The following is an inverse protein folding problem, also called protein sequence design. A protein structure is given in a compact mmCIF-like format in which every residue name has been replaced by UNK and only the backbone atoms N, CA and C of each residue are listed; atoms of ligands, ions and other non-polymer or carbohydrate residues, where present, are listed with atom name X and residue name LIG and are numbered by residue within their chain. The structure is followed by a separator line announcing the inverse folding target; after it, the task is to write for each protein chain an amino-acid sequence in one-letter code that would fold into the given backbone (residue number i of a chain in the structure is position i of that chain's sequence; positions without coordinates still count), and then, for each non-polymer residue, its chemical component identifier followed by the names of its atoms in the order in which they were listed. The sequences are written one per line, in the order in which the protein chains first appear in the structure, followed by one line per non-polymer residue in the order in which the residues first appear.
data_IF_887394298156
#
_entry.id   IF_887394298156
#
_cell.length_a   1.000
_cell.length_b   1.000
_cell.length_c   1.000
_cell.angle_alpha   90.00
_cell.angle_beta   90.00
_cell.angle_gamma   90.00
#
_symmetry.space_group_name_H-M   'P 1'
#
loop_
_entity.id
_entity.type
_entity.pdbx_description
1 polymer ?
#
# COMPACT_ATOMS: atom_id res chain seq x y z
N UNK A 1 28.58 35.09 39.26
CA UNK A 1 27.42 34.45 39.54
C UNK A 1 26.10 34.49 38.69
N UNK A 2 25.50 35.82 38.03
CA UNK A 2 23.96 35.74 37.21
C UNK A 2 24.63 35.21 35.65
N UNK A 3 25.58 35.73 35.11
CA UNK A 3 26.25 35.14 33.99
C UNK A 3 26.85 33.55 33.91
N UNK A 4 26.32 33.08 35.23
CA UNK A 4 26.66 31.32 35.15
C UNK A 4 25.34 30.85 34.58
N UNK A 5 24.24 31.74 35.67
CA UNK A 5 22.82 31.39 35.52
C UNK A 5 22.17 31.44 34.15
N UNK A 6 22.39 32.04 33.50
CA UNK A 6 21.99 32.43 32.46
C UNK A 6 22.34 31.06 31.30
N UNK A 7 23.50 30.94 31.16
CA UNK A 7 23.91 29.97 30.74
C UNK A 7 23.38 28.22 30.76
N UNK A 8 23.19 28.23 32.24
CA UNK A 8 22.61 26.72 32.49
C UNK A 8 21.03 26.66 31.83
N UNK A 9 20.39 27.97 31.88
CA UNK A 9 18.91 28.21 31.29
C UNK A 9 18.69 27.91 29.95
N UNK A 10 20.06 28.31 29.22
CA UNK A 10 19.91 28.32 27.80
C UNK A 10 20.44 26.57 27.52
N UNK A 11 20.98 26.08 28.09
CA UNK A 11 21.12 24.32 27.79
C UNK A 11 20.48 23.66 28.35
N UNK A 12 19.31 24.04 29.00
CA UNK A 12 18.46 22.61 29.27
C UNK A 12 16.74 23.57 28.59
N UNK A 13 17.33 24.13 27.34
CA UNK A 13 15.88 24.43 26.30
C UNK A 13 16.59 23.36 25.39
N UNK A 14 17.30 23.05 24.78
CA UNK A 14 18.18 22.70 23.76
C UNK A 14 17.58 20.90 24.25
N UNK A 15 17.50 20.57 25.14
CA UNK A 15 17.22 18.64 25.27
C UNK A 15 15.86 18.55 24.97
N UNK A 16 14.91 19.28 24.51
CA UNK A 16 13.08 19.40 24.42
C UNK A 16 13.87 18.99 22.98
N UNK A 17 14.25 19.28 21.95
CA UNK A 17 14.42 19.59 20.65
C UNK A 17 14.57 17.56 20.65
N UNK A 18 13.40 16.66 20.91
CA UNK A 18 14.02 15.35 20.44
C UNK A 18 12.91 15.71 18.81
N UNK A 19 13.54 15.24 17.81
CA UNK A 19 13.02 15.38 16.86
C UNK A 19 12.88 14.13 16.53
N UNK A 20 11.78 13.45 16.78
CA UNK A 20 10.95 12.40 16.80
C UNK A 20 10.61 12.02 15.58
N UNK A 21 11.51 11.47 14.76
CA UNK A 21 11.18 11.47 13.14
C UNK A 21 10.03 10.53 13.37
N UNK A 22 8.63 11.06 13.55
CA UNK A 22 7.19 10.30 13.23
C UNK A 22 7.10 9.85 11.98
N UNK A 23 7.09 8.59 11.76
CA UNK A 23 6.84 7.71 11.10
C UNK A 23 4.85 7.98 10.94
N UNK A 24 4.30 8.64 9.57
CA UNK A 24 2.56 8.86 9.88
C UNK A 24 2.13 7.49 10.12
N UNK A 25 1.77 7.42 11.02
CA UNK A 25 0.83 6.14 11.83
C UNK A 25 -0.31 6.00 10.04
N UNK A 26 -0.28 5.06 9.71
CA UNK A 26 -1.16 4.62 8.61
C UNK A 26 -1.96 3.96 8.89
N UNK A 27 -1.93 3.04 10.08
CA UNK A 27 -2.97 2.03 10.02
C UNK A 27 -4.51 2.44 10.50
N UNK A 28 -4.73 4.23 11.24
CA UNK A 28 -5.78 5.11 11.37
C UNK A 28 -6.72 5.47 9.98
N UNK A 29 -6.10 4.67 8.90
CA UNK A 29 -6.60 4.86 7.68
C UNK A 29 -7.34 3.84 7.26
N UNK A 30 -8.89 4.33 7.06
CA UNK A 30 -9.73 3.10 6.69
C UNK A 30 -9.40 1.76 5.54
N UNK A 31 -8.46 2.66 4.53
CA UNK A 31 -7.93 1.85 3.11
C UNK A 31 -6.47 0.93 3.51
N UNK A 32 -6.04 1.07 4.99
CA UNK A 32 -4.82 0.63 5.55
C UNK A 32 -5.49 -0.88 5.67
N UNK A 33 -4.16 -1.73 4.76
CA UNK A 33 -4.36 -3.14 5.23
C UNK A 33 -3.03 -3.74 5.60
N UNK A 34 -3.22 -4.72 6.96
CA UNK A 34 -2.78 -5.21 8.07
C UNK A 34 -2.58 -6.53 7.40
N UNK A 35 -1.15 -6.51 6.45
CA UNK A 35 -0.41 -8.02 6.00
C UNK A 35 0.40 -8.58 7.26
N UNK A 36 0.62 -7.69 8.77
CA UNK A 36 0.97 -8.43 9.57
C UNK A 36 2.88 -8.95 8.97
N UNK A 37 3.41 -9.17 9.85
CA UNK A 37 4.87 -9.63 9.47
C UNK A 37 4.72 -10.69 8.63
N UNK A 38 5.49 -10.05 7.63
CA UNK A 38 6.02 -10.37 6.21
C UNK A 38 6.83 -11.19 5.96
N UNK A 39 8.29 -10.44 7.53
CA UNK A 39 9.62 -11.51 7.22
C UNK A 39 9.59 -12.82 7.44
N UNK A 40 8.52 -13.37 8.30
CA UNK A 40 8.51 -14.79 8.11
C UNK A 40 8.84 -15.78 6.70
N UNK A 41 8.09 -14.86 5.74
CA UNK A 41 7.75 -15.35 4.29
C UNK A 41 9.48 -15.29 3.52
N UNK A 42 10.41 -14.57 4.27
CA UNK A 42 11.78 -14.59 3.60
C UNK A 42 12.27 -16.00 3.49
N UNK A 43 12.62 -16.75 2.36
CA UNK A 43 13.62 -17.42 2.05
C UNK A 43 14.52 -17.30 1.93
N UNK A 44 15.04 -15.60 2.07
CA UNK A 44 16.30 -14.81 1.63
C UNK A 44 16.41 -15.00 0.03
N UNK A 45 16.04 -15.50 -1.18
CA UNK A 45 16.45 -15.68 -2.53
C UNK A 45 16.26 -14.48 -3.51
N UNK A 46 15.14 -13.50 -3.18
CA UNK A 46 14.66 -12.52 -3.75
C UNK A 46 13.31 -11.78 -3.02
N UNK A 47 13.89 -11.14 -2.31
CA UNK A 47 12.81 -9.87 -1.82
C UNK A 47 12.49 -8.58 -2.44
N UNK A 48 11.61 -7.77 -2.56
CA UNK A 48 11.11 -6.13 -3.03
C UNK A 48 10.04 -5.56 -1.89
N UNK A 49 10.55 -5.02 -1.08
CA UNK A 49 9.62 -3.88 -0.62
C UNK A 49 9.80 -2.67 -0.94
N UNK A 50 9.11 -2.00 -1.32
CA UNK A 50 8.40 -0.92 -1.49
C UNK A 50 7.61 -0.01 -0.51
N UNK A 51 8.08 0.91 -0.13
CA UNK A 51 7.15 1.82 0.58
C UNK A 51 7.25 2.97 0.80
N UNK A 52 6.01 3.58 -0.54
CA UNK A 52 6.50 5.06 -0.08
C UNK A 52 5.25 6.09 0.34
N UNK A 53 5.53 6.97 1.43
CA UNK A 53 4.66 7.50 2.34
C UNK A 53 4.61 8.41 1.49
N UNK A 54 3.23 9.65 1.95
CA UNK A 54 2.86 10.77 1.48
C UNK A 54 3.51 11.84 1.16
N UNK A 55 4.51 12.08 1.71
CA UNK A 55 5.59 12.90 1.94
C UNK A 55 6.25 12.79 0.04
N UNK A 56 6.58 12.04 -0.29
CA UNK A 56 7.01 11.07 -1.12
C UNK A 56 6.08 11.48 -2.39
N UNK A 57 4.99 10.37 -2.17
CA UNK A 57 3.40 11.23 -3.54
C UNK A 57 3.74 12.46 -3.76
N UNK A 58 3.44 13.63 -2.57
CA UNK A 58 3.00 14.27 -2.71
C UNK A 58 4.26 15.09 -3.40
N UNK A 59 5.74 14.98 -3.42
CA UNK A 59 6.23 15.21 -4.06
C UNK A 59 6.77 14.56 -5.51
N UNK A 60 6.48 13.16 -5.78
CA UNK A 60 5.91 12.85 -7.38
C UNK A 60 4.75 13.56 -8.14
N UNK A 61 3.76 13.81 -7.72
CA UNK A 61 2.51 14.97 -7.52
C UNK A 61 2.90 15.79 -7.86
N UNK A 62 3.99 16.60 -7.42
CA UNK A 62 4.40 17.71 -8.27
C UNK A 62 5.05 17.76 -9.09
N UNK A 63 5.91 16.70 -9.43
CA UNK A 63 6.51 16.70 -10.79
C UNK A 63 5.84 15.86 -12.12
N UNK A 64 4.35 15.76 -11.80
CA UNK A 64 4.04 15.29 -13.31
C UNK A 64 2.64 16.33 -12.71
N UNK A 65 2.72 17.67 -12.77
CA UNK A 65 1.92 18.48 -13.05
C UNK A 65 1.70 19.18 -14.53
N UNK A 66 2.21 18.42 -15.16
CA UNK A 66 1.95 18.19 -16.53
C UNK A 66 0.99 17.27 -16.68
N UNK A 67 0.34 16.50 -16.47
CA UNK A 67 -0.59 15.83 -16.16
C UNK A 67 -1.65 15.85 -14.56
N UNK A 68 -2.61 16.83 -15.29
CA UNK A 68 -3.24 17.18 -13.84
C UNK A 68 -4.05 16.01 -13.32
N UNK A 69 -4.46 14.94 -14.01
CA UNK A 69 -5.35 13.55 -13.76
C UNK A 69 -4.23 12.99 -12.97
N UNK A 70 -3.24 12.60 -13.58
CA UNK A 70 -1.97 11.63 -12.56
C UNK A 70 -1.59 12.65 -11.26
N UNK A 71 -1.46 13.84 -11.26
CA UNK A 71 -1.25 14.38 -10.56
C UNK A 71 -2.05 14.65 -9.01
N UNK A 72 -3.09 14.56 -9.67
CA UNK A 72 -4.36 14.51 -8.53
C UNK A 72 -4.67 13.37 -8.19
N UNK A 73 -4.70 12.28 -8.77
CA UNK A 73 -4.73 10.70 -8.13
C UNK A 73 -4.01 10.45 -7.50
N UNK A 74 -1.91 10.81 -7.56
CA UNK A 74 -1.21 10.66 -6.75
C UNK A 74 -1.23 11.23 -5.37
N UNK A 75 -1.42 12.55 -5.73
CA UNK A 75 -1.70 13.78 -4.63
C UNK A 75 -3.40 12.92 -3.42
N UNK A 76 -3.82 12.16 -3.84
CA UNK A 76 -4.79 11.49 -3.38
C UNK A 76 -4.48 10.42 -2.24
N UNK A 77 -3.20 10.11 -2.62
CA UNK A 77 -2.53 9.08 -2.09
C UNK A 77 -1.81 9.49 -0.71
N UNK A 78 -2.05 8.14 0.37
CA UNK A 78 -1.33 8.35 1.56
C UNK A 78 -0.10 7.36 1.59
N UNK A 79 -0.21 6.53 1.06
CA UNK A 79 0.73 5.12 1.53
C UNK A 79 0.67 4.50 0.30
N UNK A 80 1.74 3.84 -0.31
CA UNK A 80 2.10 2.83 -1.32
C UNK A 80 2.65 1.36 -0.49
N UNK A 81 2.39 0.74 -0.07
CA UNK A 81 2.91 -0.83 0.47
C UNK A 81 3.05 -1.54 -0.99
N UNK A 82 4.61 -2.22 -1.26
CA UNK A 82 3.78 -3.82 -2.21
C UNK A 82 5.56 -4.35 -1.30
N UNK A 83 5.19 -5.48 -0.76
CA UNK A 83 5.80 -6.87 -0.58
C UNK A 83 5.82 -7.47 -1.88
N UNK A 84 7.16 -7.84 -2.19
CA UNK A 84 7.16 -9.62 -3.24
C UNK A 84 8.39 -10.26 -2.69
N UNK A 85 7.79 -11.75 -3.01
CA UNK A 85 8.62 -13.02 -2.36
C UNK A 85 8.79 -13.56 -3.64
N UNK A 86 9.81 -14.34 -4.08
CA UNK A 86 9.68 -15.64 -4.82
C UNK A 86 9.47 -16.67 -4.08
N UNK A 87 8.51 -17.26 -4.98
CA UNK A 87 7.44 -18.85 -4.73
C UNK A 87 8.20 -19.80 -4.72
N UNK A 88 8.97 -20.75 -3.45
CA UNK A 88 9.60 -21.96 -3.50
C UNK A 88 9.10 -22.73 -3.00
N UNK A 89 9.39 -24.34 -3.15
CA UNK A 89 8.38 -25.14 -2.33
C UNK A 89 8.59 -25.35 -0.96
N UNK A 90 9.52 -24.12 -0.77
CA UNK A 90 9.41 -24.04 1.14
C UNK A 90 8.27 -23.45 1.67
N UNK A 91 8.68 -22.29 0.62
CA UNK A 91 7.69 -20.58 1.22
C UNK A 91 5.74 -21.30 0.99
N UNK A 92 5.67 -22.03 -0.35
CA UNK A 92 4.95 -21.93 -0.81
C UNK A 92 3.29 -21.99 -0.07
N UNK A 93 3.38 -22.85 1.33
CA UNK A 93 2.69 -22.99 2.23
C UNK A 93 1.72 -22.24 3.02
N UNK A 94 3.28 -21.73 3.50
CA UNK A 94 3.22 -20.18 4.68
C UNK A 94 2.47 -19.09 3.16
N UNK A 95 2.88 -18.92 2.10
CA UNK A 95 2.02 -17.50 1.31
C UNK A 95 0.75 -17.70 1.38
N UNK A 96 0.29 -19.21 1.25
CA UNK A 96 -1.19 -19.40 0.91
C UNK A 96 -1.76 -19.34 2.29
N UNK A 97 -1.53 -19.93 3.37
CA UNK A 97 -2.04 -19.65 4.97
C UNK A 97 -2.43 -18.10 5.00
N UNK A 98 -0.48 -17.05 4.70
CA UNK A 98 -1.13 -15.66 4.80
C UNK A 98 -1.73 -15.04 4.04
N UNK A 99 -2.15 -15.43 2.70
CA UNK A 99 -2.69 -15.51 1.83
C UNK A 99 -4.58 -15.36 2.61
N UNK A 100 -4.58 -16.68 3.31
CA UNK A 100 -5.77 -16.95 3.71
C UNK A 100 -6.33 -16.00 5.17
N UNK A 101 -5.18 -15.82 6.07
CA UNK A 101 -5.79 -14.80 6.60
C UNK A 101 -5.70 -13.22 6.93
N UNK A 102 -4.92 -13.11 5.46
CA UNK A 102 -5.04 -11.45 5.04
C UNK A 102 -6.75 -11.34 4.70
N UNK A 103 -7.33 -12.35 3.52
CA UNK A 103 -8.88 -12.68 3.62
C UNK A 103 -9.41 -12.38 4.38
N UNK A 104 -9.22 -13.12 5.68
CA UNK A 104 -10.30 -13.45 6.34
C UNK A 104 -10.27 -11.61 6.78
N UNK A 105 -8.94 -11.29 7.64
CA UNK A 105 -9.15 -9.85 7.93
C UNK A 105 -9.81 -9.11 6.93
N UNK A 106 -9.09 -8.75 5.82
CA UNK A 106 -9.91 -8.23 5.17
C UNK A 106 -11.70 -7.78 5.48
N UNK A 107 -12.66 -9.06 5.31
CA UNK A 107 -13.85 -9.46 4.79
C UNK A 107 -14.19 -8.46 6.31
N UNK A 108 -13.46 -9.10 7.28
CA UNK A 108 -14.05 -8.87 8.64
C UNK A 108 -14.29 -7.35 8.88
N UNK A 109 -12.93 -7.03 8.28
CA UNK A 109 -13.34 -5.18 8.04
C UNK A 109 -13.56 -4.43 7.03
N UNK A 110 -14.95 -5.41 6.43
CA UNK A 110 -16.20 -4.28 5.24
C UNK A 110 -15.02 -4.25 4.11
N UNK A 111 -13.97 -4.85 3.86
CA UNK A 111 -13.55 -4.77 2.24
C UNK A 111 -14.53 -5.48 1.65
N UNK A 112 -14.47 -4.99 0.29
CA UNK A 112 -14.89 -5.62 -0.65
C UNK A 112 -14.02 -6.43 -1.83
N UNK A 113 -14.46 -7.59 -2.11
CA UNK A 113 -13.09 -8.27 -2.75
C UNK A 113 -14.23 -8.73 -4.21
N UNK A 114 -13.62 -7.65 -4.71
CA UNK A 114 -13.94 -7.34 -6.65
C UNK A 114 -12.90 -8.19 -7.35
N UNK A 115 -12.37 -8.60 -6.93
CA UNK A 115 -11.30 -9.86 -8.07
C UNK A 115 -11.21 -11.04 -6.96
N UNK A 116 -11.30 -12.30 -7.67
CA UNK A 116 -11.02 -13.96 -7.15
C UNK A 116 -10.84 -14.39 -8.25
N UNK A 117 -8.92 -14.45 -8.72
CA UNK A 117 -8.72 -15.72 -9.39
C UNK A 117 -8.20 -16.84 -8.44
N UNK A 118 -8.24 -18.37 -8.59
CA UNK A 118 -7.94 -19.37 -7.95
C UNK A 118 -7.79 -20.23 -8.96
N UNK A 119 -7.04 -21.02 -9.74
CA UNK A 119 -6.54 -21.78 -10.11
C UNK A 119 -5.52 -23.10 -9.67
N UNK A 120 -5.02 -23.88 -10.14
CA UNK A 120 -3.81 -24.43 -10.01
C UNK A 120 -2.78 -24.01 -9.62
N UNK A 121 -2.23 -23.26 -9.91
CA UNK A 121 -0.80 -22.70 -9.75
C UNK A 121 -0.91 -20.86 -9.79
N UNK A 122 -2.29 -20.16 -9.80
CA UNK A 122 -1.98 -18.97 -9.73
C UNK A 122 -3.20 -18.56 -8.28
N UNK A 123 -3.17 -17.62 -7.41
CA UNK A 123 -4.13 -17.21 -6.41
C UNK A 123 -4.34 -15.27 -6.50
N UNK A 124 -5.36 -15.18 -6.73
CA UNK A 124 -5.11 -13.41 -6.88
C UNK A 124 -6.38 -13.08 -6.37
N UNK A 125 -6.40 -12.29 -5.57
CA UNK A 125 -7.72 -11.40 -4.68
C UNK A 125 -7.61 -9.86 -4.94
N UNK A 126 -8.18 -8.86 -5.48
CA UNK A 126 -8.63 -7.69 -5.30
C UNK A 126 -9.28 -7.45 -4.44
N UNK A 127 -9.38 -6.43 -3.38
CA UNK A 127 -9.82 -5.78 -2.36
C UNK A 127 -10.07 -4.22 -2.37
N UNK A 128 -11.13 -3.89 -2.57
CA UNK A 128 -11.44 -2.45 -2.39
C UNK A 128 -12.49 -1.92 -1.02
N UNK A 129 -11.44 -0.45 -0.46
CA UNK A 129 -11.90 -0.22 0.47
C UNK A 129 -12.99 1.15 -0.02
N UNK A 130 -14.57 0.82 0.06
CA UNK A 130 -15.20 2.09 -0.12
C UNK A 130 -15.97 3.03 0.84
N UNK A 131 -15.87 4.42 0.95
CA UNK A 131 -16.18 5.42 1.62
C UNK A 131 -18.13 5.82 1.14
N UNK A 132 -18.04 5.59 0.44
CA UNK A 132 -19.29 5.26 -0.74
C UNK A 132 -18.64 4.80 -2.14
N UNK A 133 -20.38 4.54 -3.05
CA UNK A 133 -20.51 4.14 -4.26
C UNK A 133 -19.28 4.56 -5.37
N UNK A 134 -18.53 5.85 -5.02
CA UNK A 134 -17.67 6.63 -5.72
C UNK A 134 -16.43 6.61 -5.33
N UNK A 135 -16.48 6.43 -4.40
CA UNK A 135 -15.60 6.94 -3.32
C UNK A 135 -14.35 5.82 -2.53
N UNK A 136 -13.19 5.44 -3.60
CA UNK A 136 -12.23 5.13 -2.85
C UNK A 136 -11.16 5.18 -2.29
N UNK A 137 -11.23 4.32 -0.84
CA UNK A 137 -10.00 5.16 0.50
C UNK A 137 -8.91 3.81 0.26
N UNK A 138 -9.20 3.12 -0.70
CA UNK A 138 -8.21 1.87 -0.03
C UNK A 138 -7.87 0.81 -1.04
N UNK A 139 -7.06 0.27 -1.83
CA UNK A 139 -7.06 -0.90 -2.71
C UNK A 139 -5.98 -1.89 -2.34
N UNK A 140 -6.04 -2.90 -2.25
CA UNK A 140 -5.64 -4.72 -1.78
C UNK A 140 -5.28 -5.63 -2.79
N UNK A 141 -4.11 -5.58 -3.33
CA UNK A 141 -4.24 -6.72 -4.18
C UNK A 141 -3.15 -8.12 -3.41
N UNK A 142 -3.52 -8.87 -3.47
CA UNK A 142 -2.33 -10.47 -2.96
C UNK A 142 -2.78 -11.57 -3.94
N UNK A 143 -1.79 -11.20 -4.29
CA UNK A 143 -1.57 -12.74 -5.95
C UNK A 143 0.14 -13.57 -5.07
N UNK A 144 -0.33 -14.28 -5.78
CA UNK A 144 0.55 -15.86 -5.60
C UNK A 144 0.19 -16.70 -6.94
N UNK A 145 1.52 -16.58 -7.56
CA UNK A 145 1.80 -17.33 -8.62
C UNK A 145 2.93 -18.32 -8.23
N UNK A 146 2.48 -19.88 -8.12
CA UNK A 146 3.47 -21.10 -7.95
C UNK A 146 5.21 -21.17 -8.33
N UNK A 147 5.12 -20.70 -9.36
CA UNK A 147 6.36 -20.68 -10.25
C UNK A 147 6.90 -19.35 -10.47
N UNK A 148 6.72 -18.25 -9.87
CA UNK A 148 6.81 -16.73 -10.08
C UNK A 148 6.68 -16.18 -8.80
N UNK A 149 5.86 -15.44 -8.58
CA UNK A 149 5.94 -14.23 -7.07
C UNK A 149 5.06 -14.88 -6.65
N UNK A 150 4.98 -14.16 -5.19
CA UNK A 150 3.80 -13.72 -4.13
C UNK A 150 3.88 -12.14 -4.10
N UNK A 151 2.89 -11.20 -4.37
CA UNK A 151 3.12 -10.01 -4.07
C UNK A 151 1.61 -9.41 -3.29
N UNK A 152 2.03 -8.43 -2.20
CA UNK A 152 0.82 -7.89 -1.71
C UNK A 152 1.13 -6.75 -1.71
N UNK A 153 0.19 -5.67 -2.05
CA UNK A 153 0.00 -4.59 -2.48
C UNK A 153 -1.03 -4.05 -1.52
N UNK A 154 -0.66 -3.01 -1.68
CA UNK A 154 -1.98 -2.01 -0.58
C UNK A 154 -1.54 -0.63 -0.74
N UNK A 155 -2.27 -0.10 -1.23
CA UNK A 155 -2.32 1.71 -1.69
C UNK A 155 -3.48 2.18 -0.92
N UNK A 156 -3.01 3.21 -0.11
CA UNK A 156 -4.01 3.97 1.03
C UNK A 156 -4.63 5.38 0.26
N UNK A 157 -5.45 5.84 0.85
CA UNK A 157 -5.52 7.06 0.26
C UNK A 157 -7.33 7.46 -0.99
N UNK A 158 -6.93 8.81 -1.25
CA UNK A 158 -8.35 8.62 -2.50
C UNK A 158 -7.33 8.05 -2.90
N UNK A 159 -8.66 7.20 -3.56
CA UNK A 159 -8.16 6.63 -5.24
C UNK A 159 -9.27 6.80 -6.23
N UNK A 160 -9.02 7.62 -7.29
CA UNK A 160 -10.18 7.91 -8.09
C UNK A 160 -9.65 6.52 -9.30
N UNK A 161 -10.71 5.78 -9.72
CA UNK A 161 -10.31 4.35 -10.56
C UNK A 161 -10.53 4.69 -11.85
N UNK A 162 -11.29 6.19 -12.23
CA UNK A 162 -11.34 6.16 -13.42
C UNK A 162 -9.95 6.38 -14.13
N UNK A 163 -9.31 7.29 -13.32
CA UNK A 163 -7.82 8.06 -13.74
C UNK A 163 -7.23 6.09 -13.40
N UNK A 164 -7.19 5.24 -12.50
CA UNK A 164 -6.24 4.21 -12.86
C UNK A 164 -6.96 3.62 -14.06
N UNK A 165 -7.91 3.51 -14.98
CA UNK A 165 -8.18 3.31 -16.08
C UNK A 165 -7.66 3.56 -17.08
N UNK A 166 -7.36 4.77 -16.83
CA UNK A 166 -6.53 5.47 -18.47
C UNK A 166 -5.07 5.25 -17.79
N UNK A 167 -4.58 5.24 -16.88
CA UNK A 167 -3.16 4.58 -16.66
C UNK A 167 -2.62 3.47 -17.02
N UNK A 168 -3.48 2.29 -16.94
CA UNK A 168 -3.28 0.96 -16.92
C UNK A 168 -3.36 1.08 -18.81
N UNK A 169 -4.24 1.97 -19.57
CA UNK A 169 -4.09 2.17 -20.78
C UNK A 169 -2.55 2.53 -21.23
N UNK A 170 -2.18 3.70 -20.43
CA UNK A 170 -0.67 3.99 -20.67
C UNK A 170 0.09 3.59 -20.63
N UNK A 171 0.20 2.56 -19.82
CA UNK A 171 1.28 2.15 -19.35
C UNK A 171 1.26 0.15 -19.50
N UNK A 172 0.25 0.49 -20.47
CA UNK A 172 0.26 -1.45 -21.55
C UNK A 172 -0.06 -2.11 -20.63
N UNK A 173 -0.96 -2.20 -19.46
CA UNK A 173 -1.08 -2.96 -18.00
C UNK A 173 -1.96 -3.51 -18.80
N UNK A 174 -1.98 -5.14 -18.90
CA UNK A 174 -2.99 -6.08 -19.73
C UNK A 174 -4.30 -6.21 -18.71
N UNK A 175 -5.72 -5.79 -18.58
CA UNK A 175 -6.66 -6.11 -18.19
C UNK A 175 -7.26 -5.00 -17.32
N UNK A 176 -7.00 -3.87 -17.07
CA UNK A 176 -7.42 -2.83 -16.38
C UNK A 176 -8.89 -2.39 -17.17
N UNK A 177 -8.97 -2.34 -18.41
CA UNK A 177 -9.98 -2.13 -18.75
C UNK A 177 -11.83 -2.84 -18.77
N UNK A 178 -11.39 -3.48 -17.54
CA UNK A 178 -12.91 -4.22 -17.68
C UNK A 178 -12.81 -3.70 -16.49
N UNK A 179 -12.60 -3.15 -15.75
CA UNK A 179 -12.87 -2.52 -14.26
C UNK A 179 -14.78 -1.24 -14.74
N UNK A 180 -14.57 -0.90 -15.71
CA UNK A 180 -15.65 -0.21 -16.08
C UNK A 180 -17.30 -1.21 -16.33
N UNK A 181 -16.61 -2.51 -16.85
CA UNK A 181 -17.45 -3.48 -17.50
C UNK A 181 -18.92 -3.72 -16.78
N UNK A 182 -19.01 -3.41 -15.10
CA UNK A 182 -19.82 -4.33 -14.22
C UNK A 182 -20.84 -3.48 -13.76
N UNK A 183 -21.21 -2.46 -14.77
CA UNK A 183 -22.44 -1.53 -14.16
C UNK A 183 -23.12 -2.39 -15.05
N UNK A 184 -23.91 -2.84 -14.70
CA UNK A 184 -25.84 -3.52 -14.99
C UNK A 184 -26.56 -4.00 -14.38
#
# INVERSE_FOLDING_TARGET
MEKLIKITVAIFFIAFISISAQSDDYSKYPGYANFGNLSALEDGEEITEILIEEKLLRMVAKFTQDDEELSDMIGGLKLIKVNTFKVTTNNEQQLIQKAKLIDKDLISKRWDRIVKNKSKDNVTNVYVKTKSDEDFEGLTVVSINKNGEASFVNIVGKINVDALGKLGAKFDIPGVDNIKKNKK
#
